data_IF_764401259360
#
_entry.id   IF_764401259360
#
_cell.length_a   1.000
_cell.length_b   1.000
_cell.length_c   1.000
_cell.angle_alpha   90.00
_cell.angle_beta   90.00
_cell.angle_gamma   90.00
#
_symmetry.space_group_name_H-M   'P 1'
#
loop_
_entity.id
_entity.type
_entity.pdbx_description
1 polymer ?
#
# COMPACT_ATOMS: atom_id res chain seq x y z
N UNK A 1 -27.45 -50.45 -11.96
CA UNK A 1 -25.55 -50.07 -11.57
C UNK A 1 -25.54 -49.12 -12.08
N UNK A 2 -25.69 -48.45 -13.21
CA UNK A 2 -25.57 -47.04 -13.92
C UNK A 2 -25.87 -46.05 -13.31
N UNK A 3 -26.98 -46.01 -12.84
CA UNK A 3 -27.87 -44.52 -12.04
C UNK A 3 -26.96 -44.16 -10.46
N UNK A 4 -26.41 -45.35 -9.70
CA UNK A 4 -25.85 -44.67 -9.12
C UNK A 4 -24.38 -44.16 -9.49
N UNK A 5 -23.85 -44.88 -10.50
CA UNK A 5 -22.66 -44.22 -10.90
C UNK A 5 -22.62 -42.58 -11.32
N UNK A 6 -23.60 -42.45 -11.61
CA UNK A 6 -24.55 -40.71 -11.92
C UNK A 6 -24.44 -40.07 -10.86
N UNK A 7 -25.05 -40.01 -9.57
CA UNK A 7 -25.80 -39.53 -8.52
C UNK A 7 -23.60 -39.43 -7.79
N UNK A 8 -23.18 -40.72 -7.93
CA UNK A 8 -21.81 -40.31 -7.48
C UNK A 8 -20.92 -39.27 -7.96
N UNK A 9 -20.93 -38.65 -9.53
CA UNK A 9 -20.29 -38.13 -10.20
C UNK A 9 -20.69 -36.54 -9.61
N UNK A 10 -22.47 -36.82 -9.76
CA UNK A 10 -22.86 -34.94 -9.53
C UNK A 10 -22.39 -34.65 -8.01
N UNK A 11 -21.96 -36.18 -7.08
CA UNK A 11 -21.72 -34.96 -5.88
C UNK A 11 -20.02 -34.97 -5.99
N UNK A 12 -19.54 -35.85 -6.68
CA UNK A 12 -18.17 -35.49 -7.01
C UNK A 12 -17.78 -34.33 -7.50
N UNK A 13 -18.63 -33.47 -8.66
CA UNK A 13 -18.63 -32.29 -8.93
C UNK A 13 -19.00 -31.01 -8.06
N UNK A 14 -19.74 -31.59 -7.49
CA UNK A 14 -19.87 -30.75 -6.24
C UNK A 14 -19.12 -30.20 -5.33
N UNK A 15 -18.44 -31.41 -5.02
CA UNK A 15 -17.21 -31.43 -3.62
C UNK A 15 -15.88 -30.56 -4.86
N UNK A 16 -15.63 -30.99 -5.89
CA UNK A 16 -14.60 -30.03 -6.74
C UNK A 16 -14.49 -28.61 -6.90
N UNK A 17 -16.03 -28.35 -6.70
CA UNK A 17 -16.47 -26.92 -7.12
C UNK A 17 -16.10 -26.12 -5.82
N UNK A 18 -16.40 -26.50 -4.69
CA UNK A 18 -16.27 -26.51 -3.38
C UNK A 18 -15.05 -26.34 -2.90
N UNK A 19 -14.19 -27.47 -3.29
CA UNK A 19 -12.51 -27.13 -3.33
C UNK A 19 -11.99 -26.50 -4.04
N UNK A 20 -12.18 -25.67 -5.36
CA UNK A 20 -11.70 -24.52 -5.37
C UNK A 20 -11.74 -23.27 -5.30
N UNK A 21 -13.53 -22.93 -4.54
CA UNK A 21 -13.90 -22.03 -4.07
C UNK A 21 -12.78 -21.80 -2.80
N UNK A 22 -12.42 -22.78 -2.32
CA UNK A 22 -11.92 -22.48 -1.16
C UNK A 22 -10.55 -22.34 -1.47
N UNK A 23 -9.93 -22.69 -2.09
CA UNK A 23 -8.52 -22.80 -2.30
C UNK A 23 -7.90 -21.41 -2.94
N UNK A 24 -8.98 -20.86 -3.80
CA UNK A 24 -8.74 -19.52 -3.80
C UNK A 24 -9.00 -18.28 -3.01
N UNK A 25 -9.82 -18.14 -2.03
CA UNK A 25 -9.76 -17.87 -0.70
C UNK A 25 -8.23 -17.39 -0.27
N UNK A 26 -7.84 -18.93 -0.05
CA UNK A 26 -6.47 -18.89 0.71
C UNK A 26 -5.26 -19.32 -0.29
N UNK A 27 -5.50 -18.56 -1.53
CA UNK A 27 -4.35 -18.07 -1.76
C UNK A 27 -3.16 -16.41 -0.99
N UNK A 28 -2.23 -17.89 -0.38
CA UNK A 28 -1.21 -16.62 0.61
C UNK A 28 -1.18 -15.57 -0.31
N UNK A 29 -1.42 -14.57 -0.49
CA UNK A 29 -0.84 -13.53 -0.70
C UNK A 29 0.67 -13.03 -0.29
N UNK A 30 1.56 -13.29 -1.32
CA UNK A 30 2.88 -14.03 -1.30
C UNK A 30 3.18 -12.44 -0.71
N UNK A 31 4.32 -12.32 0.47
CA UNK A 31 4.02 -10.82 1.26
C UNK A 31 5.28 -10.54 0.84
N UNK A 32 5.51 -9.56 -0.16
CA UNK A 32 6.77 -9.05 -0.59
C UNK A 32 7.02 -8.10 0.09
N UNK A 33 8.54 -8.58 0.97
CA UNK A 33 8.95 -8.29 2.01
C UNK A 33 9.74 -6.20 1.52
N UNK A 34 9.02 -5.52 1.09
CA UNK A 34 9.69 -4.23 0.62
C UNK A 34 9.88 -3.20 1.43
N UNK A 35 10.79 -2.26 1.54
CA UNK A 35 10.74 -1.68 2.42
C UNK A 35 11.16 0.03 1.67
N UNK A 36 11.46 1.26 2.62
CA UNK A 36 11.87 2.21 1.83
C UNK A 36 13.25 2.35 1.23
N UNK A 37 13.99 2.47 -0.26
CA UNK A 37 15.28 2.47 -0.32
C UNK A 37 15.90 3.19 0.55
N UNK A 38 17.04 2.63 1.00
CA UNK A 38 18.32 3.92 1.74
C UNK A 38 18.12 5.00 0.46
N UNK A 39 18.08 6.51 1.68
CA UNK A 39 18.54 7.80 0.46
C UNK A 39 20.11 7.87 1.16
N UNK A 40 20.75 8.18 0.20
CA UNK A 40 21.85 8.60 0.26
C UNK A 40 22.63 10.28 0.47
N UNK A 41 21.07 11.02 0.62
CA UNK A 41 20.83 12.53 1.43
C UNK A 41 21.43 12.42 2.95
N UNK A 42 20.69 11.47 3.40
CA UNK A 42 20.54 11.00 4.94
C UNK A 42 20.85 10.02 5.13
N UNK A 43 22.36 10.33 5.68
CA UNK A 43 23.69 9.17 5.75
C UNK A 43 23.45 8.83 7.47
N UNK A 44 22.99 10.29 8.60
CA UNK A 44 23.04 9.78 9.50
C UNK A 44 21.88 8.83 10.28
N UNK A 45 22.26 8.64 11.34
CA UNK A 45 20.77 7.70 12.39
C UNK A 45 19.25 8.08 12.48
N UNK A 46 19.75 9.83 12.36
CA UNK A 46 18.47 10.34 12.50
C UNK A 46 17.60 10.61 11.44
N UNK A 47 16.66 10.16 11.27
CA UNK A 47 15.89 10.11 9.98
C UNK A 47 14.78 10.84 9.67
N UNK A 48 14.75 11.79 10.87
CA UNK A 48 13.45 13.19 10.88
C UNK A 48 13.65 13.81 9.80
N UNK A 49 14.68 14.03 8.97
CA UNK A 49 14.46 14.59 7.87
C UNK A 49 14.17 13.98 6.57
N UNK A 50 14.33 12.79 6.63
CA UNK A 50 14.09 12.25 5.31
C UNK A 50 12.76 11.58 5.62
N UNK A 51 12.00 11.06 6.76
CA UNK A 51 10.61 11.34 7.15
C UNK A 51 9.98 12.68 6.48
N UNK A 52 9.99 13.40 7.26
CA UNK A 52 9.59 15.26 6.33
C UNK A 52 9.84 15.31 5.40
N UNK A 53 10.71 14.85 4.23
CA UNK A 53 10.81 15.15 3.06
C UNK A 53 10.07 14.28 2.41
N UNK A 54 10.08 12.93 2.64
CA UNK A 54 8.90 11.76 1.72
C UNK A 54 7.93 12.24 2.08
N UNK A 55 7.11 12.92 3.05
CA UNK A 55 6.24 13.54 3.36
C UNK A 55 5.52 14.66 2.39
N UNK A 56 6.71 15.42 2.21
CA UNK A 56 6.55 16.64 1.56
C UNK A 56 6.40 16.41 -0.42
N UNK A 57 7.19 15.38 0.04
CA UNK A 57 7.06 15.07 -1.54
C UNK A 57 5.78 14.27 -2.25
N UNK A 58 5.12 13.65 -1.10
CA UNK A 58 4.01 12.65 -1.27
C UNK A 58 2.83 13.98 -1.89
N UNK A 59 2.77 14.87 -1.06
CA UNK A 59 1.91 15.93 -1.24
C UNK A 59 2.05 17.27 -2.25
N UNK A 60 3.53 16.91 -2.75
CA UNK A 60 3.41 17.79 -3.85
C UNK A 60 3.11 16.95 -4.78
N UNK A 61 3.54 15.87 -4.90
CA UNK A 61 2.97 15.10 -6.01
C UNK A 61 1.41 15.24 -6.25
N UNK A 62 0.47 14.82 -4.82
CA UNK A 62 -0.74 14.96 -5.02
C UNK A 62 -1.33 16.66 -5.49
N UNK A 63 -0.59 17.39 -5.17
CA UNK A 63 -1.16 18.76 -5.25
C UNK A 63 -0.71 19.02 -6.75
N UNK A 64 0.19 18.29 -7.37
CA UNK A 64 0.44 18.49 -8.88
C UNK A 64 -0.32 17.45 -9.51
N UNK A 65 -0.68 16.22 -9.40
CA UNK A 65 -1.55 15.26 -10.24
C UNK A 65 -2.70 14.93 -10.22
N UNK A 66 -3.11 15.38 -8.87
CA UNK A 66 -4.25 15.08 -8.53
C UNK A 66 -4.78 13.83 -7.63
N UNK A 67 -5.85 13.39 -6.51
CA UNK A 67 -5.98 12.34 -5.83
C UNK A 67 -5.97 11.59 -6.49
N UNK A 68 -5.21 9.83 -6.21
CA UNK A 68 -4.97 8.88 -6.70
C UNK A 68 -4.02 8.29 -8.47
N UNK A 69 -3.53 9.42 -7.83
CA UNK A 69 -2.02 9.03 -9.47
C UNK A 69 -1.39 8.00 -8.97
N UNK A 70 -1.14 6.87 -9.96
CA UNK A 70 -0.52 5.81 -8.98
C UNK A 70 1.48 6.04 -9.04
N UNK A 71 1.67 7.35 -9.67
CA UNK A 71 3.06 7.59 -9.40
C UNK A 71 2.99 7.96 -7.38
N UNK A 72 1.78 9.34 -7.30
CA UNK A 72 2.05 9.52 -6.02
C UNK A 72 2.12 8.44 -4.67
N UNK A 73 1.65 7.04 -5.22
CA UNK A 73 1.47 5.66 -4.40
C UNK A 73 3.01 5.37 -3.67
N UNK A 74 3.89 5.50 -5.08
CA UNK A 74 5.38 5.35 -4.20
C UNK A 74 5.48 5.99 -3.11
N UNK A 75 5.78 7.47 -3.04
CA UNK A 75 6.24 8.21 -2.21
C UNK A 75 4.95 7.80 -0.98
N UNK A 76 3.84 7.77 -0.89
CA UNK A 76 2.60 7.57 -0.24
C UNK A 76 3.23 6.17 0.68
N UNK A 77 3.84 4.95 -0.10
CA UNK A 77 4.74 3.80 0.51
C UNK A 77 5.48 4.41 1.61
N UNK A 78 6.60 4.94 0.97
CA UNK A 78 7.85 5.74 1.71
C UNK A 78 7.87 6.82 2.53
N UNK A 79 6.93 7.52 2.58
CA UNK A 79 6.89 7.54 3.85
C UNK A 79 5.54 7.19 5.13
N UNK A 80 5.16 6.56 4.89
CA UNK A 80 4.57 5.40 6.03
C UNK A 80 5.37 4.48 6.53
N UNK A 81 6.20 3.95 5.67
CA UNK A 81 6.99 3.07 6.08
C UNK A 81 8.15 4.05 6.89
N UNK A 82 8.79 4.90 6.81
CA UNK A 82 9.99 5.95 7.58
C UNK A 82 9.26 7.09 8.29
N UNK A 83 7.82 7.40 8.69
CA UNK A 83 7.46 7.87 9.53
C UNK A 83 6.50 7.27 11.03
N UNK A 84 6.50 7.62 12.20
CA UNK A 84 5.54 7.42 13.18
C UNK A 84 4.41 7.78 12.88
N UNK A 85 3.41 7.08 13.03
CA UNK A 85 2.37 7.54 12.77
C UNK A 85 2.11 8.96 13.45
N UNK A 86 2.13 8.80 15.10
CA UNK A 86 1.74 9.86 15.29
C UNK A 86 2.31 11.53 14.64
N UNK A 87 3.57 11.30 14.01
CA UNK A 87 4.10 12.63 12.91
C UNK A 87 2.84 12.91 12.48
N UNK A 88 2.89 11.83 11.22
CA UNK A 88 1.90 11.88 9.93
C UNK A 88 0.43 12.85 10.67
N UNK A 89 0.26 12.52 11.72
CA UNK A 89 -1.16 13.14 12.45
C UNK A 89 -0.44 15.01 12.79
N UNK A 90 0.71 14.81 13.67
CA UNK A 90 0.92 16.04 13.36
C UNK A 90 1.02 16.68 12.31
N UNK A 91 2.15 16.34 11.18
CA UNK A 91 2.29 17.35 9.72
C UNK A 91 1.03 17.52 9.44
N UNK A 92 -0.20 16.44 9.34
CA UNK A 92 -1.20 17.19 8.42
C UNK A 92 -1.96 18.18 9.30
N UNK A 93 -1.99 18.32 10.87
CA UNK A 93 -2.29 19.68 11.15
C UNK A 93 -1.46 20.56 11.55
N UNK A 94 -0.07 20.57 11.24
CA UNK A 94 0.43 22.01 10.65
C UNK A 94 0.37 22.22 9.49
N UNK A 95 0.23 21.43 8.89
CA UNK A 95 -0.24 21.27 7.13
C UNK A 95 -1.28 22.42 6.89
N UNK A 96 -2.43 22.38 7.50
CA UNK A 96 -3.24 23.33 7.20
C UNK A 96 -2.85 25.09 7.92
N UNK A 97 -1.92 25.32 8.91
CA UNK A 97 -1.40 26.30 9.73
C UNK A 97 -0.66 26.95 8.79
N UNK A 98 0.33 26.63 8.64
CA UNK A 98 1.97 27.09 8.30
C UNK A 98 2.43 26.76 6.47
N UNK A 99 1.53 26.04 5.47
CA UNK A 99 2.41 26.10 4.05
C UNK A 99 1.82 27.21 3.35
N UNK A 100 2.84 28.29 3.11
CA UNK A 100 2.56 29.23 1.76
C UNK A 100 2.60 28.11 0.92
N UNK A 101 1.77 27.79 -0.30
CA UNK A 101 1.60 27.11 -1.26
C UNK A 101 3.18 27.68 -2.17
N UNK A 102 4.12 27.51 -2.09
CA UNK A 102 5.17 28.00 -2.82
C UNK A 102 5.43 26.52 -3.77
N UNK A 103 4.54 26.07 -4.50
CA UNK A 103 4.26 25.49 -5.87
C UNK A 103 4.48 26.77 -7.02
N UNK A 104 5.51 27.29 -7.31
CA UNK A 104 6.11 27.80 -8.62
C UNK A 104 5.87 26.79 -9.54
N UNK A 105 5.52 27.09 -10.74
CA UNK A 105 5.14 26.75 -11.92
C UNK A 105 6.54 26.42 -12.68
#
# INVERSE_FOLDING_TARGET
MLMQHYLLKDAQDKLDTITSAVTNAHKPKEIKLETAPGDYRFPTTNQSRHCFTRYVEYHRCVAAKGDGAPECDKFAKYYRSLCPGEWVCILLYYKMSKIPFRIKS
#
